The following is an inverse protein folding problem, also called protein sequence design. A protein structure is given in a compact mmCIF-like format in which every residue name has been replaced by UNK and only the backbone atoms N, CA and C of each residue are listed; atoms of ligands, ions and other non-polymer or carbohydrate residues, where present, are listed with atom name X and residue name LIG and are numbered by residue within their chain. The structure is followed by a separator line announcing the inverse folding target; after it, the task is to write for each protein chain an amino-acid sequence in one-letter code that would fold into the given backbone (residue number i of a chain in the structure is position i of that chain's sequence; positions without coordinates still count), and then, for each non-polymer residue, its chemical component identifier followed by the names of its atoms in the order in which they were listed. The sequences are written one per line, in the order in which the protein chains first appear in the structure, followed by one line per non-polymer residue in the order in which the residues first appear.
data_IF_118683376816
#
_entry.id   IF_118683376816
#
_cell.length_a   1.000
_cell.length_b   1.000
_cell.length_c   1.000
_cell.angle_alpha   90.00
_cell.angle_beta   90.00
_cell.angle_gamma   90.00
#
_symmetry.space_group_name_H-M   'P 1'
#
loop_
_entity.id
_entity.type
_entity.pdbx_description
1 polymer ?
#
# COMPACT_ATOMS: atom_id res chain seq x y z
N UNK A 1 20.07 24.89 31.66
CA UNK A 1 20.81 23.94 30.91
C UNK A 1 19.75 22.55 30.24
N UNK A 2 18.59 22.79 31.32
CA UNK A 2 17.32 21.95 30.68
C UNK A 2 16.45 22.88 29.84
N UNK A 3 16.32 24.14 30.03
CA UNK A 3 15.26 25.08 29.57
C UNK A 3 15.97 24.85 27.95
N UNK A 4 17.41 25.59 27.52
CA UNK A 4 18.05 25.79 26.74
C UNK A 4 17.83 24.69 25.74
N UNK A 5 17.61 23.49 25.87
CA UNK A 5 17.77 22.08 25.65
C UNK A 5 16.39 22.09 24.89
N UNK A 6 15.45 22.38 25.80
CA UNK A 6 14.07 22.22 25.27
C UNK A 6 13.64 23.05 24.23
N UNK A 7 13.98 24.45 24.60
CA UNK A 7 13.73 25.71 23.43
C UNK A 7 14.43 24.94 22.18
N UNK A 8 15.69 24.48 22.01
CA UNK A 8 16.33 24.03 20.54
C UNK A 8 16.09 22.72 20.09
N UNK A 9 15.25 22.02 20.58
CA UNK A 9 14.51 20.83 20.37
C UNK A 9 12.86 21.35 19.84
N UNK A 10 12.72 22.26 20.55
CA UNK A 10 10.78 23.04 20.14
C UNK A 10 11.48 23.47 18.62
N UNK A 11 12.44 25.01 18.63
CA UNK A 11 12.91 25.46 17.46
C UNK A 11 13.17 24.43 15.99
N UNK A 12 14.07 23.09 16.37
CA UNK A 12 14.02 22.30 15.22
C UNK A 12 12.47 21.54 14.64
N UNK A 13 12.15 21.40 15.80
CA UNK A 13 10.87 20.85 15.45
C UNK A 13 9.76 21.48 14.71
N UNK A 14 9.67 23.14 14.90
CA UNK A 14 9.19 24.30 14.24
C UNK A 14 9.62 23.87 12.97
N UNK A 15 10.90 24.52 13.01
CA UNK A 15 11.58 24.46 11.56
C UNK A 15 11.47 23.64 10.74
N UNK A 16 11.15 21.66 10.95
CA UNK A 16 10.68 20.82 9.94
C UNK A 16 9.44 21.06 10.07
N UNK A 17 8.30 21.40 10.27
CA UNK A 17 7.04 21.37 10.01
C UNK A 17 6.97 23.01 9.28
N UNK A 18 7.73 24.11 9.22
CA UNK A 18 7.24 25.03 8.17
C UNK A 18 8.07 24.57 6.84
N UNK A 19 9.41 23.70 6.93
CA UNK A 19 9.35 23.27 5.58
C UNK A 19 8.51 22.05 4.92
N UNK A 20 7.70 21.61 5.84
CA UNK A 20 6.86 21.13 4.95
C UNK A 20 5.68 21.71 4.64
N UNK A 21 5.58 22.96 5.32
CA UNK A 21 4.53 23.64 4.13
C UNK A 21 5.10 23.73 2.89
N UNK A 22 4.06 23.55 2.04
CA UNK A 22 4.07 23.34 0.52
C UNK A 22 3.92 25.02 -0.16
N UNK A 23 5.55 25.26 -0.30
CA UNK A 23 5.84 26.65 -0.71
C UNK A 23 5.02 27.04 -1.88
N UNK A 24 3.73 27.70 -1.53
CA UNK A 24 2.65 27.47 -2.63
C UNK A 24 3.03 26.81 -3.99
N UNK A 25 2.58 26.20 -4.59
CA UNK A 25 2.92 25.44 -5.62
C UNK A 25 2.13 26.62 -6.35
N UNK A 26 2.59 27.21 -7.38
CA UNK A 26 1.97 28.31 -8.13
C UNK A 26 1.25 27.01 -9.26
N UNK A 27 -0.22 27.25 -9.25
CA UNK A 27 -1.27 26.52 -10.46
C UNK A 27 -0.42 27.34 -11.51
N UNK A 28 0.68 27.09 -11.95
CA UNK A 28 0.89 26.54 -13.51
C UNK A 28 0.10 25.81 -13.73
N UNK A 29 -1.35 26.31 -14.26
CA UNK A 29 -2.11 24.86 -15.16
C UNK A 29 -1.65 24.49 -16.48
N UNK A 30 -0.28 23.90 -15.81
CA UNK A 30 0.44 23.26 -17.08
C UNK A 30 0.03 21.69 -17.35
N UNK A 31 -1.03 21.60 -18.13
CA UNK A 31 -1.05 20.28 -18.38
C UNK A 31 -0.89 19.27 -17.86
N UNK A 32 -1.72 19.02 -16.30
CA UNK A 32 -1.14 17.97 -15.60
C UNK A 32 -1.84 16.67 -16.00
N UNK A 33 -1.08 16.12 -16.69
CA UNK A 33 -1.73 14.35 -17.15
C UNK A 33 -2.26 13.68 -15.60
N UNK A 34 -4.03 13.27 -15.82
CA UNK A 34 -4.94 12.97 -14.08
C UNK A 34 -3.59 11.84 -13.66
N UNK A 35 -2.99 11.25 -14.22
CA UNK A 35 -2.68 10.25 -13.46
C UNK A 35 -1.37 10.42 -12.52
N UNK A 36 -1.16 11.35 -12.59
CA UNK A 36 -0.16 11.82 -10.91
C UNK A 36 -0.54 13.12 -10.14
N UNK A 37 -2.03 13.42 -9.94
CA UNK A 37 -1.78 14.36 -9.37
C UNK A 37 -1.74 14.02 -7.57
N UNK A 38 -1.08 14.70 -7.20
CA UNK A 38 -0.60 14.80 -5.53
C UNK A 38 0.33 13.79 -5.29
N UNK A 39 1.30 14.01 -4.35
CA UNK A 39 2.15 13.57 -3.30
C UNK A 39 1.80 12.32 -2.25
N UNK A 40 0.40 11.62 -2.53
CA UNK A 40 0.02 10.51 -1.71
C UNK A 40 -0.92 9.97 -2.49
N UNK A 41 -1.31 9.55 -3.90
CA UNK A 41 -1.94 8.53 -4.67
C UNK A 41 -3.15 9.40 -5.87
N UNK A 42 -2.97 9.36 -6.47
CA UNK A 42 -3.71 9.63 -7.87
C UNK A 42 -3.84 8.06 -8.57
N UNK A 43 -4.94 8.11 -9.58
CA UNK A 43 -5.11 6.99 -9.93
C UNK A 43 -4.81 5.41 -9.76
N UNK A 44 -3.15 5.72 -10.13
CA UNK A 44 -2.23 4.23 -9.88
C UNK A 44 -2.71 4.43 -8.36
N UNK A 45 -2.36 5.11 -7.42
CA UNK A 45 -2.69 4.59 -5.89
C UNK A 45 -3.79 3.93 -5.71
N UNK A 46 -5.37 4.06 -6.48
CA UNK A 46 -6.49 3.52 -6.54
C UNK A 46 -6.22 2.18 -6.66
N UNK A 47 -5.66 1.98 -8.36
CA UNK A 47 -5.73 0.96 -8.60
C UNK A 47 -4.87 -0.38 -7.91
N UNK A 48 -4.13 0.40 -7.07
CA UNK A 48 -3.02 -0.83 -5.93
C UNK A 48 -3.92 -1.12 -4.98
N UNK A 49 -4.58 -0.32 -4.49
CA UNK A 49 -5.55 0.09 -3.47
C UNK A 49 -6.48 -1.40 -3.79
N UNK A 50 -7.00 -1.11 -5.34
CA UNK A 50 -8.42 -2.62 -5.64
C UNK A 50 -7.51 -3.65 -5.75
N UNK A 51 -6.31 -4.10 -6.16
CA UNK A 51 -5.68 -4.94 -6.04
C UNK A 51 -5.19 -5.71 -5.02
N UNK A 52 -4.89 -4.86 -3.78
CA UNK A 52 -4.58 -5.41 -2.70
C UNK A 52 -5.60 -5.68 -1.91
N UNK A 53 -7.06 -5.31 -2.16
CA UNK A 53 -8.38 -6.04 -1.97
C UNK A 53 -8.41 -7.29 -2.82
N UNK A 54 -8.31 -7.64 -4.16
CA UNK A 54 -8.33 -8.65 -4.45
C UNK A 54 -7.36 -9.99 -4.24
N UNK A 55 -6.24 -9.61 -3.35
CA UNK A 55 -5.43 -10.48 -3.22
C UNK A 55 -5.89 -10.95 -1.56
N UNK A 56 -6.31 -9.99 -1.03
CA UNK A 56 -6.86 -10.43 0.11
C UNK A 56 -8.07 -11.43 -0.12
N UNK A 57 -9.25 -11.04 -0.71
CA UNK A 57 -10.26 -12.02 -0.93
C UNK A 57 -9.16 -13.47 -1.57
N UNK A 58 -8.66 -13.76 -1.96
CA UNK A 58 -8.22 -14.67 -2.69
C UNK A 58 -7.25 -15.43 -1.69
N UNK A 59 -6.64 -15.02 -0.43
CA UNK A 59 -5.74 -15.20 0.38
C UNK A 59 -6.54 -15.96 1.30
N UNK A 60 -7.94 -14.96 1.62
CA UNK A 60 -9.36 -15.49 2.76
C UNK A 60 -9.45 -16.87 1.63
N UNK A 61 -10.07 -16.86 0.62
CA UNK A 61 -10.67 -18.11 0.12
C UNK A 61 -10.23 -19.02 0.10
N UNK A 62 -8.48 -18.77 -0.14
CA UNK A 62 -8.02 -20.46 -0.56
C UNK A 62 -7.42 -21.48 0.73
N UNK A 63 -6.99 -22.42 0.55
CA UNK A 63 -7.05 -23.63 1.41
C UNK A 63 -6.14 -23.69 2.31
N UNK A 64 -5.56 -22.74 2.28
CA UNK A 64 -3.78 -22.90 3.25
C UNK A 64 -4.61 -22.39 5.02
N UNK A 65 -3.33 -23.03 5.85
CA UNK A 65 -3.36 -22.40 6.75
C UNK A 65 -4.12 -21.09 7.37
N UNK A 66 -4.26 -20.66 8.81
CA UNK A 66 -4.95 -19.64 8.79
C UNK A 66 -3.38 -18.64 8.90
N UNK A 67 -2.38 -19.29 9.55
CA UNK A 67 -1.04 -18.64 9.87
C UNK A 67 -0.23 -17.81 8.43
N UNK A 68 -0.93 -18.84 7.58
CA UNK A 68 -0.03 -18.21 5.94
C UNK A 68 -0.97 -17.33 5.68
N UNK A 69 -2.50 -17.28 6.07
CA UNK A 69 -3.03 -16.34 4.90
C UNK A 69 -2.56 -14.73 5.80
N UNK A 70 -2.76 -14.80 7.09
CA UNK A 70 -2.70 -13.83 7.73
C UNK A 70 -1.30 -13.34 7.21
N UNK A 71 -0.25 -14.06 7.05
CA UNK A 71 1.27 -13.58 6.83
C UNK A 71 1.19 -12.85 5.57
N UNK A 72 0.90 -12.81 4.74
CA UNK A 72 0.10 -12.76 3.46
C UNK A 72 -0.69 -11.32 3.17
N UNK A 73 -1.68 -11.11 4.08
CA UNK A 73 -2.31 -10.21 4.18
C UNK A 73 -1.67 -9.04 4.82
N UNK A 74 -0.78 -9.44 5.84
CA UNK A 74 0.32 -8.33 6.65
C UNK A 74 1.27 -8.19 5.40
N UNK A 75 1.99 -8.50 4.57
CA UNK A 75 3.01 -8.29 3.90
C UNK A 75 2.36 -7.39 2.45
N UNK A 76 1.38 -7.56 2.43
CA UNK A 76 0.57 -6.56 1.02
C UNK A 76 0.02 -5.77 1.54
N UNK A 77 -0.65 -5.51 2.51
CA UNK A 77 -1.46 -4.15 3.28
C UNK A 77 -0.16 -3.53 3.67
N UNK A 78 1.05 -3.85 4.29
CA UNK A 78 2.37 -3.10 4.99
C UNK A 78 2.97 -2.11 3.59
N UNK A 79 2.66 -3.07 2.65
CA UNK A 79 3.74 -2.86 1.41
C UNK A 79 2.69 -3.04 0.35
N UNK A 80 2.21 -2.16 -0.15
CA UNK A 80 0.98 -2.32 -1.21
C UNK A 80 1.56 -2.77 -2.56
N UNK A 81 2.92 -1.69 -2.85
CA UNK A 81 3.28 -1.84 -4.44
C UNK A 81 4.20 -3.55 -4.21
N UNK A 82 5.35 -3.70 -3.21
CA UNK A 82 6.09 -4.71 -3.03
C UNK A 82 6.00 -5.80 -2.61
N UNK A 83 4.88 -6.32 -1.90
CA UNK A 83 3.85 -6.98 -1.66
C UNK A 83 3.44 -7.93 -2.31
N UNK A 84 2.36 -6.95 -3.20
CA UNK A 84 2.10 -7.03 -4.47
C UNK A 84 2.67 -8.16 -5.21
N UNK A 85 4.06 -7.24 -5.59
CA UNK A 85 5.05 -8.08 -6.43
C UNK A 85 5.56 -9.51 -6.07
N UNK A 86 5.87 -9.31 -4.43
CA UNK A 86 6.17 -10.94 -3.58
C UNK A 86 5.02 -11.37 -3.51
N UNK A 87 3.96 -11.25 -3.56
CA UNK A 87 2.67 -12.07 -3.76
C UNK A 87 2.56 -12.69 -4.83
N UNK A 88 2.94 -12.08 -5.81
CA UNK A 88 2.71 -12.82 -7.32
C UNK A 88 3.71 -13.62 -7.55
N UNK A 89 4.64 -13.78 -6.86
CA UNK A 89 6.16 -14.52 -7.44
C UNK A 89 6.24 -15.48 -6.85
N UNK A 90 5.81 -15.71 -5.12
CA UNK A 90 6.19 -16.57 -4.32
C UNK A 90 4.72 -17.20 -3.74
N UNK A 91 3.79 -16.37 -3.93
CA UNK A 91 2.68 -17.41 -3.47
C UNK A 91 2.18 -18.65 -3.61
N UNK A 92 2.90 -18.96 -4.71
CA UNK A 92 2.39 -20.56 -5.41
C UNK A 92 0.76 -20.34 -5.25
N UNK A 93 0.06 -19.04 -6.16
CA UNK A 93 -1.43 -18.99 -5.63
C UNK A 93 -2.32 -20.13 -6.66
N UNK A 94 -1.65 -21.17 -7.73
CA UNK A 94 -2.48 -21.38 -8.44
C UNK A 94 -2.68 -22.69 -7.72
N UNK A 95 -1.87 -23.25 -6.81
CA UNK A 95 -2.12 -24.63 -6.31
C UNK A 95 -3.04 -24.28 -4.81
N UNK A 96 -3.42 -23.12 -4.12
CA UNK A 96 -4.23 -22.64 -3.13
C UNK A 96 -5.40 -22.36 -3.34
N UNK A 97 -5.86 -22.29 -4.92
CA UNK A 97 -6.90 -21.72 -5.70
C UNK A 97 -7.99 -22.87 -5.19
N UNK A 98 -9.05 -22.44 -5.16
CA UNK A 98 -9.90 -23.58 -4.64
C UNK A 98 -10.52 -24.49 -5.89
N UNK A 99 -9.87 -25.60 -5.87
CA UNK A 99 -10.32 -26.32 -7.35
C UNK A 99 -11.35 -26.62 -7.46
N UNK A 100 -12.15 -26.09 -8.67
CA UNK A 100 -13.80 -26.52 -8.86
C UNK A 100 -13.80 -27.96 -9.47
N UNK A 101 -13.69 -29.21 -8.98
CA UNK A 101 -13.69 -30.22 -9.10
C UNK A 101 -15.11 -30.13 -9.57
N UNK A 102 -15.01 -30.40 -11.14
CA UNK A 102 -16.30 -30.34 -11.66
C UNK A 102 -16.18 -31.86 -12.12
N UNK A 103 -16.67 -32.80 -11.52
CA UNK A 103 -16.86 -34.07 -12.22
C UNK A 103 -18.38 -34.34 -12.99
N UNK A 104 -18.21 -34.14 -14.55
CA UNK A 104 -19.06 -34.42 -14.97
C UNK A 104 -19.83 -36.11 -14.93
N UNK A 105 -21.04 -35.58 -14.48
CA UNK A 105 -21.91 -36.95 -13.66
C UNK A 105 -22.81 -37.64 -15.16
N UNK A 106 -22.29 -38.67 -15.47
CA UNK A 106 -22.97 -39.75 -16.54
C UNK A 106 -24.56 -39.65 -16.94
#
# INVERSE_FOLDING_TARGET
MLNNAVIAFLQLWLATLAFAAPIADEVTVTGAEPWHYGTGGGIIGFIILILDILVWIEVLQSNRPVSHKILWCLVVFLFPVVGMIIYYLFSNRKSHMRNSDYTPVP
#
